data_IF_756663363242
#
_entry.id   IF_756663363242
#
_cell.length_a   1.000
_cell.length_b   1.000
_cell.length_c   1.000
_cell.angle_alpha   90.00
_cell.angle_beta   90.00
_cell.angle_gamma   90.00
#
_symmetry.space_group_name_H-M   'P 1'
#
loop_
_entity.id
_entity.type
_entity.pdbx_description
1 polymer ?
#
# COMPACT_ATOMS: atom_id res chain seq x y z
N UNK A 1 -27.56 -6.26 -17.73
CA UNK A 1 -27.31 -4.43 -17.35
C UNK A 1 -28.49 -3.81 -16.95
N UNK A 2 -29.67 -3.88 -15.98
CA UNK A 2 -30.77 -2.57 -16.25
C UNK A 2 -30.06 -2.16 -15.12
N UNK A 3 -30.16 0.03 -15.29
CA UNK A 3 -30.26 0.10 -14.49
C UNK A 3 -31.26 1.18 -14.75
N UNK A 4 -31.74 1.79 -13.87
CA UNK A 4 -33.29 2.88 -14.27
C UNK A 4 -32.85 4.27 -13.04
N UNK A 5 -33.16 5.25 -13.54
CA UNK A 5 -32.79 6.32 -12.83
C UNK A 5 -33.94 7.10 -12.44
N UNK A 6 -34.35 7.37 -10.92
CA UNK A 6 -35.42 7.86 -10.47
C UNK A 6 -34.53 9.37 -10.54
N UNK A 7 -34.84 10.54 -10.76
CA UNK A 7 -34.54 11.73 -9.75
C UNK A 7 -35.63 12.54 -8.94
N UNK A 8 -35.53 11.92 -8.35
CA UNK A 8 -36.49 13.23 -7.33
C UNK A 8 -36.11 14.58 -7.08
N UNK A 9 -36.46 15.62 -7.45
CA UNK A 9 -36.13 16.76 -6.64
C UNK A 9 -36.63 16.85 -5.49
N UNK A 10 -34.97 17.32 -4.56
CA UNK A 10 -35.48 17.77 -2.88
C UNK A 10 -35.02 19.26 -2.34
N UNK A 11 -35.63 19.81 -1.44
CA UNK A 11 -35.50 21.26 -1.09
C UNK A 11 -33.57 21.73 -1.00
N UNK A 12 -33.03 20.76 -0.94
CA UNK A 12 -31.39 21.18 -0.76
C UNK A 12 -31.03 22.04 -1.38
N UNK A 13 -31.99 22.96 -2.88
CA UNK A 13 -31.49 23.73 -3.40
C UNK A 13 -31.53 25.07 -2.64
N UNK A 14 -32.25 25.51 -1.23
CA UNK A 14 -32.00 26.57 -0.54
C UNK A 14 -31.01 26.66 0.46
N UNK A 15 -30.28 25.67 0.60
CA UNK A 15 -29.90 25.42 1.86
C UNK A 15 -28.18 25.94 1.39
N UNK A 16 -28.32 25.00 0.03
CA UNK A 16 -26.44 25.28 -1.01
C UNK A 16 -26.66 26.47 -1.06
N UNK A 17 -27.11 27.47 -1.34
CA UNK A 17 -27.17 29.05 -1.41
C UNK A 17 -26.59 29.58 -0.33
N UNK A 18 -26.71 29.23 1.01
CA UNK A 18 -26.19 29.57 1.89
C UNK A 18 -24.85 29.35 2.48
N UNK A 19 -24.45 28.03 2.16
CA UNK A 19 -23.32 27.03 2.09
C UNK A 19 -22.30 28.15 1.09
N UNK A 20 -22.37 28.04 -0.04
CA UNK A 20 -21.84 29.15 -1.55
C UNK A 20 -21.24 30.19 -0.72
N UNK A 21 -21.75 31.23 -0.20
CA UNK A 21 -21.32 32.24 0.21
C UNK A 21 -20.62 32.26 1.01
N UNK A 22 -20.37 31.38 2.09
CA UNK A 22 -18.73 31.11 2.91
C UNK A 22 -17.35 30.99 2.43
N UNK A 23 -17.77 30.10 1.00
CA UNK A 23 -16.79 29.34 0.76
C UNK A 23 -16.09 29.81 -1.02
N UNK A 24 -16.78 31.08 -1.40
CA UNK A 24 -16.91 31.84 -2.36
C UNK A 24 -15.53 32.59 -2.26
N UNK A 25 -14.52 32.62 -3.46
CA UNK A 25 -13.23 33.48 -2.79
C UNK A 25 -13.72 34.96 -2.72
N UNK A 26 -13.25 35.53 -2.19
CA UNK A 26 -13.70 37.22 -2.14
C UNK A 26 -13.50 37.50 -3.30
N UNK A 27 -14.12 38.42 -4.46
CA UNK A 27 -14.17 38.77 -5.27
C UNK A 27 -12.73 39.17 -5.97
N UNK A 28 -11.70 39.09 -6.15
CA UNK A 28 -10.40 39.57 -6.47
C UNK A 28 -9.44 38.54 -7.45
N UNK A 29 -8.41 39.32 -7.78
CA UNK A 29 -7.41 39.08 -8.77
C UNK A 29 -7.42 37.36 -8.14
N UNK A 30 -7.58 36.58 -9.37
CA UNK A 30 -7.20 34.87 -8.74
C UNK A 30 -5.43 34.56 -8.43
N UNK A 31 -5.00 33.39 -7.54
CA UNK A 31 -3.78 33.69 -7.83
C UNK A 31 -2.89 33.01 -9.21
N UNK A 32 -1.54 33.37 -9.29
CA UNK A 32 -1.20 32.97 -10.58
C UNK A 32 -1.35 31.29 -11.01
N UNK A 33 -0.96 30.87 -11.73
CA UNK A 33 -1.14 29.29 -11.96
C UNK A 33 0.11 28.61 -11.47
N UNK A 34 0.05 27.51 -10.67
CA UNK A 34 1.18 26.85 -9.97
C UNK A 34 0.41 25.50 -10.45
N UNK A 35 1.31 24.45 -11.05
CA UNK A 35 1.18 22.95 -11.12
C UNK A 35 1.48 22.71 -9.68
N UNK A 36 1.42 21.43 -8.73
CA UNK A 36 2.04 20.43 -8.26
C UNK A 36 1.00 19.53 -8.49
N UNK A 37 2.16 18.48 -8.67
CA UNK A 37 1.50 16.83 -8.58
C UNK A 37 1.05 16.52 -6.53
N UNK A 38 -0.13 15.71 -7.04
CA UNK A 38 -0.72 15.38 -5.44
C UNK A 38 0.60 14.92 -4.96
N UNK A 39 1.37 14.33 -4.98
CA UNK A 39 2.32 13.23 -4.60
C UNK A 39 3.72 13.47 -5.02
N UNK A 40 3.85 14.53 -4.35
CA UNK A 40 5.47 15.35 -4.28
C UNK A 40 6.28 14.43 -3.91
N UNK A 41 6.91 13.22 -4.50
CA UNK A 41 7.84 12.59 -3.80
C UNK A 41 9.07 12.70 -3.78
N UNK A 42 10.00 12.95 -2.67
CA UNK A 42 10.81 12.87 -2.70
C UNK A 42 12.08 11.72 -3.02
N UNK A 43 13.51 12.20 -2.83
CA UNK A 43 14.01 11.29 -3.49
C UNK A 43 14.30 9.73 -2.86
N UNK A 44 14.78 8.80 -3.48
CA UNK A 44 14.16 6.97 -3.46
C UNK A 44 15.71 6.97 -2.89
N UNK A 45 15.82 6.47 -1.71
CA UNK A 45 17.00 6.18 -0.82
C UNK A 45 16.57 4.45 -0.81
N UNK A 46 16.06 3.42 -1.72
CA UNK A 46 15.76 2.14 -1.90
C UNK A 46 17.23 1.54 -2.30
N UNK A 47 18.11 0.90 -2.13
CA UNK A 47 18.96 0.04 -2.16
C UNK A 47 18.49 -0.88 -2.98
N UNK A 48 18.98 -1.42 -4.48
CA UNK A 48 18.59 -1.84 -5.59
C UNK A 48 19.93 -2.94 -6.00
N UNK A 49 19.77 -3.88 -6.16
CA UNK A 49 20.15 -4.62 -7.15
C UNK A 49 20.16 -5.24 -8.51
N UNK A 50 21.15 -5.01 -9.19
CA UNK A 50 20.99 -5.37 -10.37
C UNK A 50 20.77 -7.00 -11.27
N UNK A 51 19.74 -6.72 -11.84
CA UNK A 51 19.24 -8.13 -12.12
C UNK A 51 20.09 -8.53 -13.89
N UNK A 52 20.00 -7.95 -14.73
CA UNK A 52 20.54 -8.14 -16.32
C UNK A 52 20.94 -6.62 -16.31
N UNK A 53 21.49 -6.63 -17.69
CA UNK A 53 21.76 -5.74 -18.26
C UNK A 53 21.16 -5.67 -19.89
N UNK A 54 21.35 -7.32 -20.53
CA UNK A 54 20.41 -7.93 -21.43
C UNK A 54 19.20 -7.33 -22.51
N UNK A 55 18.32 -7.19 -21.93
CA UNK A 55 16.76 -6.53 -21.80
C UNK A 55 16.48 -5.06 -22.29
N UNK A 56 17.48 -4.53 -22.46
CA UNK A 56 17.65 -2.94 -22.34
C UNK A 56 18.85 -2.38 -23.79
N UNK A 57 17.84 -1.26 -24.01
CA UNK A 57 18.48 -0.55 -25.46
C UNK A 57 18.33 0.84 -25.36
N UNK A 58 18.84 1.64 -25.73
CA UNK A 58 19.01 2.69 -26.10
C UNK A 58 18.48 2.90 -27.84
N UNK A 59 17.87 3.59 -28.28
CA UNK A 59 17.57 3.62 -29.93
C UNK A 59 17.29 5.22 -30.02
N UNK A 60 17.54 5.67 -30.93
CA UNK A 60 18.05 7.08 -31.40
C UNK A 60 16.58 7.05 -32.75
N UNK A 61 15.91 8.25 -32.15
CA UNK A 61 14.44 8.45 -33.26
C UNK A 61 14.39 8.59 -34.06
N UNK A 62 15.46 10.30 -34.06
CA UNK A 62 15.78 11.66 -34.52
C UNK A 62 14.57 12.67 -34.79
N UNK A 63 14.60 13.77 -35.70
CA UNK A 63 13.52 14.66 -35.85
C UNK A 63 13.07 15.29 -34.55
N UNK A 64 13.72 15.61 -33.78
CA UNK A 64 13.59 16.18 -32.51
C UNK A 64 12.94 15.18 -31.64
N UNK A 65 13.17 14.12 -31.31
CA UNK A 65 12.15 13.02 -30.57
C UNK A 65 13.24 12.64 -29.74
N UNK A 66 13.05 12.57 -28.05
CA UNK A 66 14.59 12.10 -27.37
C UNK A 66 14.86 10.74 -27.86
N UNK A 67 15.60 10.27 -27.32
CA UNK A 67 16.25 9.11 -27.57
C UNK A 67 15.23 8.31 -26.57
N UNK A 68 14.77 6.99 -27.19
CA UNK A 68 14.26 5.94 -26.41
C UNK A 68 14.81 4.81 -25.47
N UNK A 69 14.55 4.48 -24.41
CA UNK A 69 15.07 3.43 -23.69
C UNK A 69 13.81 1.69 -24.47
N UNK A 70 14.47 1.39 -25.38
CA UNK A 70 13.78 -0.04 -25.60
C UNK A 70 13.94 -1.02 -24.30
N UNK A 71 12.61 -1.45 -23.91
CA UNK A 71 12.83 -2.63 -23.08
C UNK A 71 12.24 -3.61 -23.32
N UNK A 72 12.85 -5.09 -24.05
CA UNK A 72 12.15 -6.12 -24.27
C UNK A 72 11.15 -6.96 -23.06
N UNK A 73 9.88 -7.12 -23.56
CA UNK A 73 8.86 -8.06 -22.60
C UNK A 73 9.92 -9.31 -21.74
N UNK A 74 11.32 -9.90 -22.06
CA UNK A 74 11.45 -10.99 -21.15
C UNK A 74 12.27 -10.10 -20.37
N UNK A 75 12.64 -8.98 -20.03
CA UNK A 75 12.68 -8.04 -19.17
C UNK A 75 11.82 -7.79 -18.59
N UNK A 76 10.97 -7.67 -18.29
CA UNK A 76 9.80 -7.34 -17.46
C UNK A 76 9.29 -8.72 -16.94
N UNK A 77 9.25 -9.78 -17.31
CA UNK A 77 9.47 -11.31 -17.25
C UNK A 77 9.69 -11.11 -16.24
N UNK A 78 11.37 -10.98 -16.37
CA UNK A 78 12.43 -11.61 -15.49
C UNK A 78 12.26 -10.64 -14.11
N UNK A 79 11.66 -9.79 -14.64
CA UNK A 79 11.65 -8.70 -13.34
C UNK A 79 10.85 -8.77 -12.26
N UNK A 80 9.74 -9.42 -12.52
CA UNK A 80 8.42 -9.83 -12.17
C UNK A 80 8.94 -11.28 -11.41
N UNK A 81 9.37 -12.06 -11.93
CA UNK A 81 9.82 -13.23 -11.46
C UNK A 81 10.77 -13.71 -10.34
N UNK A 82 11.55 -12.32 -10.24
CA UNK A 82 12.27 -12.02 -9.33
C UNK A 82 12.11 -11.81 -8.00
N UNK A 83 11.11 -10.38 -8.16
CA UNK A 83 10.27 -9.57 -7.08
C UNK A 83 9.45 -10.63 -6.45
N UNK A 84 8.46 -11.47 -7.66
CA UNK A 84 7.41 -12.64 -7.01
C UNK A 84 8.08 -13.60 -5.71
N UNK A 85 9.68 -13.76 -6.49
CA UNK A 85 9.98 -14.63 -5.24
C UNK A 85 10.90 -14.15 -4.25
N UNK A 86 11.39 -13.06 -4.45
CA UNK A 86 12.45 -12.67 -2.95
C UNK A 86 11.27 -12.21 -2.48
N UNK A 87 9.96 -11.26 -2.49
CA UNK A 87 9.20 -10.64 -1.52
C UNK A 87 8.10 -12.11 -0.86
N UNK A 88 8.47 -13.38 -1.40
CA UNK A 88 7.33 -14.07 -0.75
C UNK A 88 8.76 -15.19 0.19
N UNK A 89 9.66 -15.06 0.11
CA UNK A 89 11.07 -15.80 0.85
C UNK A 89 11.84 -14.45 1.87
N UNK A 90 11.92 -13.09 1.53
CA UNK A 90 12.48 -12.66 2.13
C UNK A 90 11.68 -10.90 2.83
N UNK A 91 11.95 -10.17 3.85
CA UNK A 91 11.61 -9.09 4.33
C UNK A 91 12.44 -8.04 4.27
N UNK A 92 11.92 -6.55 3.89
CA UNK A 92 12.61 -5.35 4.47
C UNK A 92 13.65 -5.85 5.80
N UNK A 93 14.80 -5.26 5.86
CA UNK A 93 15.25 -4.61 6.86
C UNK A 93 14.93 -3.92 8.07
N UNK A 94 14.18 -2.93 7.77
CA UNK A 94 13.22 -2.41 8.75
C UNK A 94 12.50 -3.21 9.22
N UNK A 95 11.54 -4.04 8.68
CA UNK A 95 10.62 -4.29 9.11
C UNK A 95 11.37 -5.37 10.17
N UNK A 96 12.87 -6.36 10.09
CA UNK A 96 13.13 -7.32 10.75
C UNK A 96 13.87 -6.60 11.95
N UNK A 97 14.20 -4.89 11.71
CA UNK A 97 15.09 -4.48 13.28
C UNK A 97 13.55 -4.22 14.20
N UNK A 98 12.59 -3.62 13.37
CA UNK A 98 10.95 -3.21 14.45
C UNK A 98 10.70 -4.89 15.11
N UNK A 99 11.24 -6.14 14.40
CA UNK A 99 10.54 -7.35 15.21
C UNK A 99 11.53 -7.45 16.31
N UNK A 100 13.11 -7.14 16.04
CA UNK A 100 14.37 -7.31 17.09
C UNK A 100 13.65 -5.91 18.26
N UNK A 101 13.47 -4.88 17.66
CA UNK A 101 12.96 -3.97 19.15
C UNK A 101 12.46 -4.57 20.02
N UNK A 102 10.89 -5.23 19.54
CA UNK A 102 10.42 -5.94 20.57
C UNK A 102 10.99 -7.48 22.07
N UNK A 103 11.86 -7.63 21.28
CA UNK A 103 12.62 -8.46 22.02
C UNK A 103 13.69 -7.81 23.06
N UNK A 104 13.90 -6.40 22.64
CA UNK A 104 15.25 -5.77 23.82
C UNK A 104 14.00 -4.70 24.35
N UNK A 105 12.76 -4.38 24.02
CA UNK A 105 12.02 -3.84 24.52
C UNK A 105 11.71 -4.22 26.44
N UNK A 106 11.79 -3.61 27.52
CA UNK A 106 11.40 -3.90 28.55
C UNK A 106 9.96 -3.87 29.31
N UNK A 107 9.59 -3.23 28.38
CA UNK A 107 8.21 -2.81 28.40
C UNK A 107 7.14 -3.71 28.02
N UNK A 108 8.00 -4.80 27.14
CA UNK A 108 7.32 -5.78 25.88
C UNK A 108 6.60 -6.71 26.83
N UNK A 109 5.71 -7.17 26.53
CA UNK A 109 5.43 -8.42 27.07
C UNK A 109 5.79 -9.91 26.64
N UNK A 110 5.32 -10.80 27.53
CA UNK A 110 6.62 -12.11 27.57
C UNK A 110 5.88 -12.61 25.92
N UNK A 111 4.42 -12.76 25.81
CA UNK A 111 3.57 -12.77 24.70
C UNK A 111 4.22 -12.17 23.41
N UNK A 112 4.57 -10.59 23.93
CA UNK A 112 5.07 -9.65 22.67
C UNK A 112 6.44 -9.90 21.91
N UNK A 113 7.54 -10.78 23.09
CA UNK A 113 8.36 -11.30 22.78
C UNK A 113 8.37 -12.74 22.01
N UNK A 114 7.65 -13.57 22.26
CA UNK A 114 7.67 -14.99 21.96
C UNK A 114 7.19 -14.73 20.67
N UNK A 115 5.59 -14.33 20.45
CA UNK A 115 5.83 -13.72 18.89
C UNK A 115 6.52 -13.10 18.00
N UNK A 116 7.10 -12.44 18.50
CA UNK A 116 8.37 -11.50 17.48
C UNK A 116 9.62 -12.30 17.37
N UNK A 117 9.86 -13.33 18.46
CA UNK A 117 10.75 -14.06 18.35
C UNK A 117 10.52 -15.49 17.24
N UNK A 118 8.97 -16.18 17.36
CA UNK A 118 8.51 -16.62 15.97
C UNK A 118 8.27 -16.03 14.44
N UNK A 119 8.34 -15.21 14.20
CA UNK A 119 7.92 -14.21 13.21
C UNK A 119 9.90 -14.25 12.70
N UNK A 120 10.64 -14.06 13.53
CA UNK A 120 11.94 -13.93 13.47
C UNK A 120 12.55 -15.32 12.89
N UNK A 121 12.35 -16.49 13.48
CA UNK A 121 12.39 -17.61 13.04
C UNK A 121 11.54 -17.86 11.96
N UNK A 122 10.46 -17.48 11.41
CA UNK A 122 9.59 -17.69 10.59
C UNK A 122 10.89 -17.02 9.55
N UNK A 123 11.11 -15.81 9.62
CA UNK A 123 11.98 -15.45 8.28
C UNK A 123 13.03 -15.84 8.15
N UNK A 124 13.99 -16.38 9.07
CA UNK A 124 14.62 -17.00 8.90
C UNK A 124 14.48 -18.46 8.11
N UNK A 125 13.64 -19.11 8.38
CA UNK A 125 13.46 -20.31 7.33
C UNK A 125 12.62 -20.25 6.19
N UNK A 126 12.06 -19.14 5.74
CA UNK A 126 11.95 -18.60 4.54
C UNK A 126 13.17 -18.14 4.04
N UNK A 127 13.65 -17.37 4.34
CA UNK A 127 15.22 -17.13 3.48
C UNK A 127 15.88 -18.04 3.24
N UNK A 128 15.48 -19.37 3.35
CA UNK A 128 16.03 -20.56 2.55
C UNK A 128 15.61 -21.26 1.05
N UNK A 129 14.23 -20.16 0.64
CA UNK A 129 13.76 -20.30 -0.33
C UNK A 129 13.10 -21.47 -0.80
N UNK A 130 12.88 -22.44 0.31
CA UNK A 130 11.68 -23.78 0.19
C UNK A 130 10.47 -23.54 0.41
N UNK A 131 10.32 -22.89 1.93
CA UNK A 131 8.85 -22.70 2.52
C UNK A 131 9.01 -21.09 2.29
N UNK A 132 7.71 -20.25 1.88
CA UNK A 132 7.26 -19.04 1.80
C UNK A 132 7.41 -18.95 3.00
N UNK A 133 7.11 -17.34 3.37
CA UNK A 133 7.13 -16.58 4.82
C UNK A 133 5.53 -16.69 5.10
N UNK A 134 4.61 -17.50 4.59
CA UNK A 134 3.50 -17.07 4.47
C UNK A 134 2.48 -18.40 4.12
N UNK A 135 1.59 -18.94 4.55
CA UNK A 135 1.03 -19.92 3.62
C UNK A 135 -0.18 -18.66 2.66
N UNK A 136 -0.68 -17.99 2.82
CA UNK A 136 -1.02 -17.08 2.08
C UNK A 136 -0.23 -16.25 1.56
N UNK A 137 0.21 -16.77 0.44
CA UNK A 137 1.09 -16.29 -1.04
C UNK A 137 0.68 -15.03 -1.57
N UNK A 138 -0.30 -14.50 -1.20
CA UNK A 138 -0.83 -13.21 -1.67
C UNK A 138 -1.38 -13.33 -3.21
N UNK A 139 -2.07 -12.35 -3.22
CA UNK A 139 -2.55 -11.68 -4.94
C UNK A 139 -1.05 -10.89 -5.24
N UNK A 140 -1.02 -11.42 -6.80
CA UNK A 140 -0.14 -10.29 -7.30
C UNK A 140 -0.27 -9.18 -7.54
N UNK A 141 -0.02 -8.07 -7.12
CA UNK A 141 -0.14 -6.61 -7.81
C UNK A 141 0.85 -6.08 -7.82
N UNK A 142 0.94 -5.91 -9.52
CA UNK A 142 2.06 -4.92 -9.86
C UNK A 142 1.58 -3.39 -10.46
N UNK A 143 2.46 -2.20 -9.64
CA UNK A 143 2.25 -1.07 -10.08
C UNK A 143 3.55 -0.47 -11.10
N UNK A 144 3.48 -0.21 -12.01
CA UNK A 144 4.25 0.34 -12.97
C UNK A 144 4.01 1.77 -13.26
N UNK A 145 5.33 2.64 -13.74
CA UNK A 145 5.07 4.03 -13.64
C UNK A 145 6.24 4.32 -15.12
N UNK A 146 5.78 4.01 -16.42
CA UNK A 146 6.50 3.76 -17.78
C UNK A 146 6.72 5.49 -17.88
N UNK A 147 8.06 5.80 -18.33
CA UNK A 147 8.78 7.11 -18.44
C UNK A 147 8.18 7.43 -20.37
N UNK A 148 7.47 8.40 -20.59
CA UNK A 148 7.00 8.56 -21.97
C UNK A 148 8.31 7.96 -23.58
N UNK A 149 9.68 8.13 -22.35
CA UNK A 149 10.50 7.87 -23.29
C UNK A 149 11.01 5.89 -23.00
N UNK A 150 10.20 5.20 -22.76
CA UNK A 150 10.28 4.34 -22.55
C UNK A 150 9.23 3.25 -23.50
N UNK A 151 9.90 2.20 -24.33
CA UNK A 151 9.19 1.56 -25.12
C UNK A 151 9.52 0.02 -24.71
N UNK A 152 8.20 -0.57 -25.42
CA UNK A 152 7.95 -1.91 -24.59
C UNK A 152 7.89 -2.68 -26.18
N UNK A 153 8.17 -3.71 -25.95
CA UNK A 153 7.92 -4.62 -27.43
C UNK A 153 6.56 -5.50 -26.26
N UNK A 154 5.58 -5.47 -27.21
CA UNK A 154 4.53 -6.39 -26.75
C UNK A 154 3.33 -5.33 -25.80
N UNK A 155 2.65 -6.36 -25.12
CA UNK A 155 1.88 -6.42 -23.96
C UNK A 155 2.33 -6.47 -22.83
N UNK A 156 2.53 -5.71 -21.80
CA UNK A 156 3.31 -5.56 -20.37
C UNK A 156 2.41 -6.19 -19.48
N UNK A 157 1.33 -5.97 -19.56
CA UNK A 157 0.59 -6.88 -18.50
C UNK A 157 0.38 -8.63 -18.91
N UNK A 158 0.56 -8.99 -20.12
CA UNK A 158 0.99 -10.05 -20.37
C UNK A 158 2.34 -10.62 -19.73
N UNK A 159 3.50 -9.69 -20.06
CA UNK A 159 4.57 -10.23 -19.88
C UNK A 159 4.94 -10.07 -18.35
N UNK A 160 4.40 -9.01 -17.51
CA UNK A 160 4.30 -9.13 -16.11
C UNK A 160 3.83 -10.22 -15.94
N UNK A 161 2.18 -10.77 -16.29
CA UNK A 161 1.43 -11.98 -15.52
C UNK A 161 2.10 -13.26 -15.99
N UNK A 162 3.12 -13.44 -16.88
CA UNK A 162 4.31 -14.33 -17.25
C UNK A 162 4.73 -15.01 -16.59
N UNK A 163 5.75 -13.28 -15.67
CA UNK A 163 6.45 -13.93 -14.45
C UNK A 163 6.33 -14.09 -13.13
N UNK A 164 4.57 -13.47 -13.22
CA UNK A 164 4.05 -14.33 -11.74
C UNK A 164 3.53 -15.06 -11.66
N UNK A 165 2.98 -16.04 -13.06
CA UNK A 165 2.85 -17.70 -13.64
C UNK A 165 3.99 -18.37 -13.46
N UNK A 166 5.38 -17.82 -13.99
CA UNK A 166 6.80 -18.65 -13.10
C UNK A 166 6.75 -18.33 -12.02
N UNK A 167 6.99 -17.69 -11.38
CA UNK A 167 6.91 -17.99 -10.04
C UNK A 167 6.26 -18.81 -9.50
N UNK A 168 5.07 -18.44 -9.58
CA UNK A 168 3.87 -19.48 -8.51
C UNK A 168 4.17 -21.04 -9.16
N UNK A 169 4.39 -21.08 -10.02
CA UNK A 169 4.35 -22.41 -10.61
C UNK A 169 5.15 -23.30 -10.57
N UNK A 170 6.73 -22.70 -10.40
CA UNK A 170 7.71 -23.29 -10.42
C UNK A 170 8.93 -23.18 -8.94
N UNK A 171 8.08 -22.67 -8.13
CA UNK A 171 8.08 -22.61 -6.63
C UNK A 171 7.24 -22.88 -5.81
N UNK A 172 6.98 -23.50 -4.17
CA UNK A 172 6.27 -23.96 -3.38
C UNK A 172 5.52 -22.50 -2.76
N UNK A 173 4.44 -21.91 -3.53
CA UNK A 173 3.69 -20.85 -3.39
C UNK A 173 2.33 -21.51 -3.60
N UNK A 174 1.20 -20.85 -3.04
CA UNK A 174 -0.10 -20.92 -3.37
C UNK A 174 -0.67 -20.27 -3.84
N UNK A 175 -1.61 -21.45 -4.99
CA UNK A 175 -2.37 -20.80 -5.77
C UNK A 175 -4.31 -20.39 -5.24
N UNK A 176 -4.29 -18.97 -4.67
CA UNK A 176 -5.41 -18.37 -3.74
C UNK A 176 -6.15 -17.34 -4.85
N UNK A 177 -6.10 -17.25 -6.35
CA UNK A 177 -7.22 -16.83 -6.85
C UNK A 177 -8.24 -17.65 -6.74
N UNK A 178 -9.39 -17.26 -7.45
CA UNK A 178 -10.72 -17.42 -7.24
C UNK A 178 -11.48 -17.09 -8.67
N UNK A 179 -11.72 -17.51 -9.95
CA UNK A 179 -12.90 -17.59 -10.36
C UNK A 179 -14.17 -17.38 -10.58
N UNK A 180 -14.92 -16.58 -10.73
CA UNK A 180 -16.30 -16.55 -10.31
C UNK A 180 -16.70 -17.02 -11.79
N UNK A 181 -17.41 -18.25 -11.91
CA UNK A 181 -18.11 -18.72 -13.06
C UNK A 181 -19.77 -18.22 -12.88
N UNK A 182 -20.46 -18.22 -12.09
CA UNK A 182 -21.29 -17.48 -11.75
C UNK A 182 -21.18 -16.45 -10.26
N UNK A 183 -22.70 -16.34 -9.88
CA UNK A 183 -22.51 -15.63 -8.76
C UNK A 183 -22.53 -16.30 -7.28
N UNK A 184 -22.54 -17.94 -7.65
CA UNK A 184 -22.36 -18.39 -6.56
C UNK A 184 -21.22 -20.01 -6.95
N UNK A 185 -21.12 -19.82 -8.04
CA UNK A 185 -20.28 -21.24 -8.01
C UNK A 185 -18.79 -20.12 -8.72
N UNK A 186 -17.61 -20.86 -7.63
CA UNK A 186 -16.70 -20.54 -8.55
C UNK A 186 -14.90 -21.46 -8.76
N UNK A 187 -14.27 -21.07 -9.61
CA UNK A 187 -12.96 -22.59 -9.60
C UNK A 187 -11.66 -21.73 -9.17
N UNK A 188 -11.05 -22.65 -8.67
CA UNK A 188 -9.73 -21.85 -8.51
C UNK A 188 -8.77 -22.05 -9.84
N UNK A 189 -7.97 -20.83 -10.30
CA UNK A 189 -7.45 -20.65 -11.22
C UNK A 189 -6.51 -21.67 -11.55
N UNK A 190 -5.77 -22.22 -10.59
CA UNK A 190 -4.87 -23.15 -11.08
C UNK A 190 -3.15 -22.22 -10.46
N UNK A 191 -3.02 -21.44 -10.95
CA UNK A 191 -1.98 -20.59 -10.88
C UNK A 191 -1.68 -19.28 -10.49
N UNK A 192 -2.85 -18.75 -9.72
CA UNK A 192 -2.97 -17.54 -8.91
C UNK A 192 -2.76 -16.19 -9.72
N UNK A 193 -3.34 -16.52 -10.80
CA UNK A 193 -3.86 -15.44 -12.17
C UNK A 193 -5.08 -15.09 -11.95
N UNK A 194 -5.53 -14.23 -11.83
CA UNK A 194 -5.05 -12.80 -12.45
C UNK A 194 -4.81 -12.16 -11.70
N UNK A 195 -3.24 -11.12 -11.93
CA UNK A 195 -2.36 -10.08 -11.38
C UNK A 195 -3.30 -9.09 -11.56
N UNK A 196 -3.25 -8.06 -10.81
CA UNK A 196 -3.79 -6.71 -10.85
C UNK A 196 -2.22 -6.01 -11.31
N UNK A 197 -2.73 -4.99 -12.77
CA UNK A 197 -1.72 -4.51 -13.31
C UNK A 197 -2.34 -3.28 -13.30
N UNK A 198 -1.69 -2.63 -12.86
CA UNK A 198 -1.76 -1.05 -12.90
C UNK A 198 -0.77 0.13 -13.62
N UNK A 199 -0.85 0.19 -14.60
CA UNK A 199 0.71 0.67 -15.52
C UNK A 199 0.13 2.72 -15.44
N UNK A 200 1.02 3.37 -15.23
CA UNK A 200 0.81 4.78 -15.40
C UNK A 200 1.95 5.15 -16.32
N UNK A 201 1.49 6.34 -16.69
CA UNK A 201 2.76 7.15 -17.70
C UNK A 201 3.21 8.41 -16.88
N UNK A 202 4.27 8.49 -17.08
CA UNK A 202 5.02 9.31 -16.56
C UNK A 202 6.43 9.66 -17.54
N UNK A 203 6.78 10.90 -17.12
CA UNK A 203 7.91 11.17 -17.86
C UNK A 203 9.22 10.42 -17.62
N UNK A 204 10.34 11.12 -18.49
CA UNK A 204 11.60 10.57 -18.91
C UNK A 204 11.62 8.98 -19.48
N UNK A 205 13.23 8.68 -18.94
CA UNK A 205 13.31 7.32 -19.49
C UNK A 205 13.36 6.04 -18.46
N UNK A 206 12.59 5.98 -17.21
CA UNK A 206 12.89 4.77 -16.91
C UNK A 206 11.50 4.01 -16.51
N UNK A 207 11.27 2.88 -16.24
CA UNK A 207 9.93 1.90 -15.54
C UNK A 207 10.47 1.71 -14.54
N UNK A 208 10.10 2.07 -13.91
CA UNK A 208 9.87 1.91 -11.93
C UNK A 208 8.70 1.11 -11.97
N UNK A 209 8.43 0.58 -10.91
CA UNK A 209 7.49 -0.73 -10.38
C UNK A 209 7.46 -0.74 -9.01
N UNK A 210 6.63 -0.88 -8.44
CA UNK A 210 6.32 -1.51 -7.15
C UNK A 210 5.64 -2.92 -7.24
N UNK A 211 6.30 -3.94 -6.66
CA UNK A 211 5.42 -5.46 -6.48
C UNK A 211 5.03 -5.62 -5.30
N UNK A 212 3.70 -6.24 -4.61
CA UNK A 212 3.20 -6.41 -4.09
C UNK A 212 2.72 -7.93 -3.94
N UNK A 213 3.19 -8.77 -2.85
CA UNK A 213 2.20 -10.33 -2.88
C UNK A 213 1.29 -9.56 -1.68
N UNK A 214 -0.30 -9.51 -1.69
CA UNK A 214 -1.27 -8.87 -0.46
C UNK A 214 -1.69 -9.74 -0.39
N UNK A 215 -1.40 -10.50 1.07
CA UNK A 215 -2.29 -11.47 1.86
C UNK A 215 -4.04 -11.20 2.13
N UNK A 216 -4.52 -12.02 1.98
CA UNK A 216 -6.14 -11.90 1.98
C UNK A 216 -6.39 -10.94 2.77
N UNK A 217 -5.86 -11.68 4.55
CA UNK A 217 -5.92 -11.20 5.20
C UNK A 217 -6.16 -9.43 5.97
N UNK A 218 -5.07 -9.27 5.45
CA UNK A 218 -4.43 -7.90 5.17
C UNK A 218 -4.88 -6.94 3.92
N UNK A 219 -6.01 -7.31 3.29
CA UNK A 219 -6.52 -6.77 2.29
C UNK A 219 -7.90 -6.77 2.41
N UNK A 220 -8.54 -7.36 3.26
CA UNK A 220 -10.02 -7.01 4.20
C UNK A 220 -9.69 -6.44 5.42
N UNK A 221 -8.81 -5.95 5.61
CA UNK A 221 -8.37 -5.22 6.93
C UNK A 221 -8.18 -3.67 6.17
N UNK A 222 -8.50 -2.99 5.49
CA UNK A 222 -9.00 -2.00 4.16
C UNK A 222 -9.99 -1.59 4.37
N UNK A 223 -10.04 -0.31 5.47
CA UNK A 223 -11.58 0.29 5.38
C UNK A 223 -11.73 1.88 5.08
N UNK A 224 -13.08 1.92 4.16
CA UNK A 224 -13.27 3.15 4.02
C UNK A 224 -14.36 3.65 4.74
N UNK A 225 -14.09 5.23 5.48
CA UNK A 225 -15.05 5.98 6.17
C UNK A 225 -15.48 7.12 5.26
N UNK A 226 -16.58 7.62 5.28
CA UNK A 226 -17.32 8.65 4.66
C UNK A 226 -17.73 9.87 6.44
N UNK A 227 -16.30 10.45 6.35
CA UNK A 227 -16.87 11.37 7.38
C UNK A 227 -16.73 12.82 7.18
N UNK A 228 -17.17 13.75 7.83
CA UNK A 228 -17.46 15.04 7.30
C UNK A 228 -16.05 15.83 8.09
N UNK A 229 -16.05 17.01 8.01
CA UNK A 229 -15.68 18.03 8.43
C UNK A 229 -15.26 18.19 9.93
N UNK A 230 -16.55 18.04 10.70
CA UNK A 230 -16.75 18.03 12.10
C UNK A 230 -15.57 16.94 12.34
N UNK A 231 -15.33 15.65 11.77
CA UNK A 231 -14.12 14.65 12.71
C UNK A 231 -12.72 15.56 12.79
N UNK A 232 -12.25 16.29 11.81
CA UNK A 232 -11.34 17.71 11.30
C UNK A 232 -11.48 18.59 12.20
N UNK A 233 -11.05 18.36 13.85
CA UNK A 233 -10.34 18.93 15.20
C UNK A 233 -10.21 17.67 16.08
N UNK A 234 -8.53 18.02 16.86
CA UNK A 234 -8.49 16.76 17.70
C UNK A 234 -8.51 16.00 18.78
N UNK A 235 -10.19 16.30 19.46
CA UNK A 235 -11.08 15.41 20.25
C UNK A 235 -11.53 14.89 19.25
N UNK A 236 -12.19 14.67 18.66
CA UNK A 236 -13.39 13.96 17.19
C UNK A 236 -12.42 13.05 16.56
N UNK A 237 -11.39 13.91 15.73
CA UNK A 237 -10.44 12.26 15.36
C UNK A 237 -9.59 11.35 16.56
N UNK A 238 -9.04 11.89 17.50
CA UNK A 238 -8.66 10.95 18.36
C UNK A 238 -9.36 10.07 18.93
N UNK A 239 -10.94 10.67 19.01
CA UNK A 239 -11.66 9.41 19.69
C UNK A 239 -12.06 8.21 18.72
N UNK A 240 -12.39 8.97 17.32
CA UNK A 240 -12.65 8.28 16.08
C UNK A 240 -11.60 7.31 15.68
N UNK A 241 -9.89 7.60 15.39
CA UNK A 241 -8.89 6.43 15.88
C UNK A 241 -9.08 5.68 16.57
N UNK A 242 -9.24 5.67 18.09
CA UNK A 242 -9.14 4.79 19.26
C UNK A 242 -10.17 3.95 18.85
N UNK A 243 -11.73 4.38 18.32
CA UNK A 243 -12.48 3.36 18.20
C UNK A 243 -12.10 2.53 16.32
N UNK A 244 -11.91 3.06 15.55
CA UNK A 244 -11.23 2.74 14.51
C UNK A 244 -10.14 1.56 14.63
N UNK A 245 -9.14 1.93 15.14
CA UNK A 245 -8.36 0.85 15.27
C UNK A 245 -8.17 -0.59 16.23
N UNK A 246 -8.84 -0.19 17.44
CA UNK A 246 -9.41 -1.19 18.06
C UNK A 246 -10.41 -2.02 17.02
N UNK A 247 -11.19 -1.51 16.12
CA UNK A 247 -11.87 -2.60 15.34
C UNK A 247 -11.31 -3.43 14.81
N UNK A 248 -9.50 -3.02 14.26
CA UNK A 248 -9.04 -3.90 13.18
C UNK A 248 -8.74 -5.05 14.22
N UNK A 249 -8.50 -5.40 15.06
CA UNK A 249 -8.06 -6.12 15.71
C UNK A 249 -6.50 -7.18 15.42
N UNK A 250 -6.91 -8.42 15.81
CA UNK A 250 -5.68 -9.26 15.48
C UNK A 250 -5.77 -10.55 14.27
N UNK A 251 -7.06 -10.24 13.46
CA UNK A 251 -6.87 -10.99 12.71
C UNK A 251 -6.33 -10.58 11.34
N UNK A 252 -5.13 -9.83 11.09
CA UNK A 252 -4.27 -10.01 10.26
C UNK A 252 -2.74 -9.79 10.67
N UNK A 253 -2.76 -10.50 11.66
CA UNK A 253 -1.36 -10.94 11.51
C UNK A 253 -0.48 -9.62 12.39
N UNK A 254 -0.76 -8.87 13.40
CA UNK A 254 -0.17 -8.08 13.98
C UNK A 254 1.45 -8.83 14.30
N UNK A 255 2.40 -8.08 14.72
CA UNK A 255 2.84 -6.15 14.45
C UNK A 255 2.52 -5.75 12.78
N UNK A 256 1.52 -4.73 13.30
CA UNK A 256 1.07 -3.74 11.71
C UNK A 256 1.82 -3.00 11.27
N UNK A 257 1.93 -2.19 10.21
CA UNK A 257 2.48 -1.32 9.26
C UNK A 257 1.24 -0.68 9.35
N UNK A 258 0.32 -0.28 10.04
CA UNK A 258 -1.09 1.01 10.22
C UNK A 258 -0.63 2.37 9.07
N UNK A 259 -1.21 2.32 8.40
CA UNK A 259 -1.60 3.38 7.42
C UNK A 259 -3.19 4.17 7.65
N UNK A 260 -3.13 5.57 7.76
CA UNK A 260 -4.10 5.75 8.29
C UNK A 260 -3.88 7.31 6.86
N UNK A 261 -5.34 7.42 5.90
CA UNK A 261 -5.33 8.16 5.09
C UNK A 261 -6.46 9.33 5.66
N UNK A 262 -6.72 10.55 5.80
CA UNK A 262 -7.38 11.40 5.85
C UNK A 262 -7.38 12.41 4.50
N UNK A 263 -9.29 12.13 4.11
CA UNK A 263 -9.08 12.84 2.96
C UNK A 263 -8.81 12.33 1.57
N UNK A 264 -8.78 13.03 0.97
CA UNK A 264 -8.56 12.40 -0.86
C UNK A 264 -9.53 12.74 -2.00
N UNK A 265 -9.01 12.69 -3.04
CA UNK A 265 -10.13 13.00 -4.12
C UNK A 265 -11.16 12.33 -4.53
N UNK A 266 -11.29 11.63 -4.29
CA UNK A 266 -12.05 10.30 -4.08
C UNK A 266 -11.87 8.68 -3.49
N UNK A 267 -12.80 8.01 -3.15
CA UNK A 267 -12.86 7.02 -2.26
C UNK A 267 -11.46 5.87 -2.98
N UNK A 268 -11.73 5.76 -4.07
CA UNK A 268 -10.60 4.86 -4.68
C UNK A 268 -9.65 5.45 -4.75
N UNK A 269 -9.01 6.71 -4.54
CA UNK A 269 -8.08 7.35 -4.59
C UNK A 269 -7.52 7.40 -2.88
N UNK A 270 -8.30 7.51 -2.10
CA UNK A 270 -8.17 7.34 -0.37
C UNK A 270 -7.49 5.93 -0.47
N UNK A 271 -8.19 4.71 -1.02
CA UNK A 271 -7.87 3.23 -0.86
C UNK A 271 -6.68 3.25 -1.47
N UNK A 272 -6.59 3.80 -2.79
CA UNK A 272 -4.87 3.66 -2.86
C UNK A 272 -3.63 3.86 -2.53
N UNK A 273 -4.45 5.54 -2.21
CA UNK A 273 -3.15 5.88 -1.51
C UNK A 273 -2.84 5.17 0.03
N UNK A 274 -3.78 4.52 0.96
CA UNK A 274 -3.71 4.14 2.13
C UNK A 274 -2.99 2.85 1.71
N UNK A 275 -3.57 2.37 0.71
CA UNK A 275 -2.41 1.08 0.12
C UNK A 275 -1.13 1.30 0.01
N UNK A 276 -0.56 2.39 -0.56
CA UNK A 276 0.62 2.59 -0.74
C UNK A 276 0.99 3.25 0.47
N UNK A 277 0.83 3.70 1.01
CA UNK A 277 1.31 4.25 2.37
C UNK A 277 2.00 2.89 3.48
N UNK A 278 0.67 2.01 3.69
CA UNK A 278 0.87 0.64 4.32
C UNK A 278 2.69 0.11 3.41
N UNK A 279 2.48 0.12 2.43
CA UNK A 279 3.70 -0.38 1.58
C UNK A 279 4.72 0.80 2.26
N UNK A 280 4.67 1.75 2.86
CA UNK A 280 5.28 2.44 2.81
C UNK A 280 6.27 3.21 1.37
N UNK A 281 5.29 3.01 0.82
CA UNK A 281 5.97 3.98 -0.64
C UNK A 281 5.75 5.19 -0.84
N UNK A 282 4.73 5.92 0.53
CA UNK A 282 4.76 7.13 0.55
C UNK A 282 5.84 7.92 2.04
N UNK A 283 6.97 7.27 2.03
CA UNK A 283 7.28 7.69 3.08
C UNK A 283 8.25 8.96 2.63
N UNK A 284 9.03 8.79 1.54
CA UNK A 284 9.13 10.58 1.20
C UNK A 284 8.43 11.94 0.76
N UNK A 285 7.34 11.58 1.23
CA UNK A 285 6.53 12.92 0.80
C UNK A 285 7.14 13.83 1.45
N UNK A 286 6.40 15.46 1.58
CA UNK A 286 7.03 16.28 2.29
C UNK A 286 5.90 16.11 4.21
N UNK A 287 6.60 16.87 4.85
CA UNK A 287 5.95 16.71 6.27
C UNK A 287 5.11 17.69 6.86
N UNK A 288 4.42 18.56 5.87
CA UNK A 288 4.15 19.53 5.60
C UNK A 288 3.00 20.04 4.47
N UNK A 289 2.26 20.37 4.85
CA UNK A 289 1.04 20.82 3.92
C UNK A 289 1.41 22.51 3.25
N UNK A 290 0.96 22.53 1.49
CA UNK A 290 0.80 24.04 1.15
C UNK A 290 -0.31 24.62 0.87
N UNK A 291 -0.11 25.96 0.46
CA UNK A 291 -1.80 26.24 -0.17
C UNK A 291 -1.92 25.21 -1.85
N UNK A 292 -0.69 24.86 -2.15
CA UNK A 292 -0.82 24.17 -3.32
C UNK A 292 -1.86 22.66 -3.05
N UNK A 293 -2.46 22.65 -1.88
CA UNK A 293 -2.81 21.17 -1.60
C UNK A 293 -2.74 19.93 -1.95
N UNK A 294 -1.08 20.12 -2.48
CA UNK A 294 -0.27 18.62 -2.17
C UNK A 294 -0.39 17.60 -0.87
N UNK A 295 -0.57 16.35 -1.04
CA UNK A 295 -0.44 15.37 0.12
C UNK A 295 0.83 15.67 0.88
N UNK A 296 0.92 15.43 2.24
CA UNK A 296 2.09 15.32 3.24
C UNK A 296 1.85 14.71 4.21
N UNK A 297 3.04 13.76 5.21
CA UNK A 297 3.02 12.51 5.83
C UNK A 297 3.14 13.83 7.57
N UNK A 298 1.92 13.74 8.11
CA UNK A 298 1.95 14.37 9.55
C UNK A 298 3.00 13.01 10.36
N UNK A 299 3.29 13.42 10.29
CA UNK A 299 4.54 13.05 11.88
C UNK A 299 3.92 13.29 13.30
N UNK A 300 3.25 13.83 13.72
CA UNK A 300 2.52 14.15 14.40
C UNK A 300 1.32 13.22 14.96
N UNK A 301 1.11 13.12 14.18
CA UNK A 301 -0.37 12.33 14.15
C UNK A 301 0.01 11.03 14.20
N UNK A 302 1.02 10.73 13.21
CA UNK A 302 2.03 9.16 13.48
C UNK A 302 2.34 8.45 14.75
N UNK A 303 2.78 9.71 15.56
CA UNK A 303 3.33 9.48 17.09
C UNK A 303 1.92 9.57 18.01
N UNK A 304 0.82 10.42 17.67
CA UNK A 304 -0.49 10.00 18.16
C UNK A 304 -0.87 8.44 18.21
N UNK A 305 -1.02 8.19 17.04
CA UNK A 305 -1.33 7.05 16.38
C UNK A 305 -0.71 5.90 17.01
N UNK A 306 0.72 6.08 16.86
CA UNK A 306 1.24 4.67 17.53
C UNK A 306 1.23 4.71 19.15
N UNK A 307 0.97 6.02 20.30
CA UNK A 307 0.34 6.42 21.40
C UNK A 307 -0.33 5.17 21.69
N UNK A 308 -1.54 5.79 20.81
CA UNK A 308 -2.92 4.88 20.85
C UNK A 308 -2.75 3.60 20.69
N UNK A 309 -2.01 3.15 19.64
CA UNK A 309 -1.84 1.06 19.33
C UNK A 309 -1.30 0.67 20.57
N UNK A 310 -0.28 1.67 21.59
CA UNK A 310 0.22 1.00 22.58
C UNK A 310 -0.68 0.38 23.70
N UNK A 311 -1.82 2.12 24.07
CA UNK A 311 -2.32 2.29 25.11
C UNK A 311 -3.47 1.20 24.94
N UNK A 312 -3.87 0.61 23.83
CA UNK A 312 -5.17 -0.34 23.33
C UNK A 312 -4.75 -1.86 23.92
N UNK A 313 -3.82 -2.11 23.99
CA UNK A 313 -3.07 -3.07 24.82
C UNK A 313 -3.77 -5.12 24.04
N UNK A 314 -3.89 -4.70 22.58
CA UNK A 314 -3.74 -5.70 21.37
C UNK A 314 -2.47 -6.75 21.77
N UNK A 315 -1.65 -5.71 21.81
CA UNK A 315 0.27 -6.19 21.65
C UNK A 315 0.17 -7.00 20.27
N UNK A 316 0.96 -7.82 20.39
CA UNK A 316 1.71 -8.75 18.84
C UNK A 316 0.68 -10.56 19.49
N UNK A 317 -0.69 -10.08 18.32
CA UNK A 317 -1.29 -10.98 18.76
C UNK A 317 -2.29 -11.57 20.12
N UNK A 318 -2.03 -11.05 20.79
CA UNK A 318 -1.79 -11.97 22.17
C UNK A 318 -1.93 -10.72 23.80
N UNK A 319 -1.87 -9.76 22.91
CA UNK A 319 -1.60 -8.88 24.05
C UNK A 319 -2.96 -8.69 25.76
N UNK A 320 -3.82 -9.20 25.32
CA UNK A 320 -5.02 -9.25 26.52
C UNK A 320 -4.97 -10.39 27.77
N UNK A 321 -4.03 -11.26 27.20
CA UNK A 321 -3.50 -12.63 28.13
C UNK A 321 -3.45 -11.77 29.77
N UNK A 322 -4.71 -11.52 30.62
CA UNK A 322 -4.49 -11.36 31.75
C UNK A 322 -3.79 -12.72 32.52
N UNK A 323 -2.44 -12.15 32.30
CA UNK A 323 -2.14 -12.80 34.30
C UNK A 323 -1.69 -11.87 35.37
N UNK A 324 -2.16 -11.45 36.31
CA UNK A 324 -1.55 -10.97 37.59
C UNK A 324 -1.41 -9.09 37.70
N UNK A 325 -2.51 -8.71 37.52
CA UNK A 325 -2.60 -7.55 37.96
C UNK A 325 -1.97 -6.43 37.97
N UNK A 326 -1.02 -6.34 36.84
CA UNK A 326 -0.40 -5.62 36.42
C UNK A 326 -0.52 -5.30 35.15
N UNK A 327 -1.24 -4.36 34.20
CA UNK A 327 -1.40 -3.61 32.95
C UNK A 327 0.06 -3.18 32.62
N UNK A 328 0.76 -3.94 31.81
CA UNK A 328 1.82 -4.15 31.20
C UNK A 328 1.38 -3.96 29.60
N UNK A 329 1.94 -2.69 29.07
CA UNK A 329 1.14 -2.25 27.74
C UNK A 329 2.34 -2.56 26.66
N UNK A 330 1.74 -3.27 25.85
CA UNK A 330 2.37 -3.52 24.43
C UNK A 330 3.07 -2.87 23.59
N UNK A 331 4.24 -2.34 24.11
CA UNK A 331 4.71 -1.34 22.68
C UNK A 331 5.47 -1.88 21.93
N UNK A 332 5.42 -2.23 20.66
CA UNK A 332 5.96 -2.39 19.52
C UNK A 332 5.46 -1.86 18.72
N UNK A 333 6.52 -1.09 17.82
CA UNK A 333 6.14 -0.37 16.23
C UNK A 333 5.34 -0.50 15.76
#
# INVERSE_FOLDING_TARGET
MFITFGIVEDPFSIMMRRCLSQWAPKKGTPPPFRYTPIFPHGHDDTPYRLLSKDHVSVAKVGNGIPDILRVDAQGLTLLAEEAFKDISHLLRPAHLAQLRTALDDKEATDNDRFVAFQLLKNANIAAGGVLPMCQDTGTAIVMGHKGEQVFTSGDDGEALSLGVYNTYTKTNLRYSQVAPLTVFDEKNTGTNLPAQIDIYADKGAEYEFLFMAKGGGSANKTYLYQETKAVLNPKALRKFLEEKITSIGTSACPPYHLAIVIGGTSAEATLKTVKLASARYLDNLPTKGSEDGHAFRDLTLEKEVHAICQAIGIGAQFGFFFHQGKRRRPRIP
#
